data_IF_041959593403
#
_entry.id   IF_041959593403
#
_cell.length_a   1.000
_cell.length_b   1.000
_cell.length_c   1.000
_cell.angle_alpha   90.00
_cell.angle_beta   90.00
_cell.angle_gamma   90.00
#
_symmetry.space_group_name_H-M   'P 1'
#
loop_
_entity.id
_entity.type
_entity.pdbx_description
1 polymer ?
#
# COMPACT_ATOMS: atom_id res chain seq x y z
N UNK A 1 -23.56 1.14 20.94
CA UNK A 1 -22.85 0.30 20.05
C UNK A 1 -23.93 -0.07 19.49
N UNK A 2 -23.13 -0.31 17.96
CA UNK A 2 -23.40 -0.89 16.32
C UNK A 2 -23.36 -2.50 16.27
N UNK A 3 -24.06 -2.97 16.44
CA UNK A 3 -24.05 -4.56 15.44
C UNK A 3 -23.27 -4.57 14.57
N UNK A 4 -22.43 -5.32 15.12
CA UNK A 4 -21.51 -6.35 13.74
C UNK A 4 -22.52 -7.14 13.18
N UNK A 5 -23.23 -7.00 11.94
CA UNK A 5 -23.64 -8.10 11.28
C UNK A 5 -22.77 -9.23 10.92
N UNK A 6 -22.67 -10.42 11.40
CA UNK A 6 -21.86 -11.52 10.97
C UNK A 6 -22.46 -11.91 9.33
N UNK A 7 -21.01 -11.83 8.95
CA UNK A 7 -20.96 -12.41 7.18
C UNK A 7 -21.32 -13.40 7.25
N UNK A 8 -21.90 -13.80 6.56
CA UNK A 8 -22.12 -15.65 6.61
C UNK A 8 -20.91 -16.71 6.14
N UNK A 9 -20.89 -17.33 6.65
CA UNK A 9 -19.31 -18.07 6.39
C UNK A 9 -19.76 -19.10 4.98
N UNK A 10 -18.83 -18.55 4.27
CA UNK A 10 -19.20 -19.55 2.54
C UNK A 10 -18.19 -20.79 3.06
N UNK A 11 -19.21 -21.64 2.36
CA UNK A 11 -18.75 -23.58 2.43
C UNK A 11 -17.75 -23.43 1.43
N UNK A 12 -16.53 -24.67 1.94
CA UNK A 12 -16.25 -25.14 0.93
C UNK A 12 -15.24 -24.30 -0.25
N UNK A 13 -14.31 -23.77 -0.09
CA UNK A 13 -13.26 -23.19 -0.96
C UNK A 13 -12.02 -24.34 -2.00
N UNK A 14 -12.48 -24.57 -2.93
CA UNK A 14 -11.10 -25.04 -3.65
C UNK A 14 -10.32 -24.44 -3.87
N UNK A 15 -8.88 -24.00 -3.71
CA UNK A 15 -8.03 -22.97 -3.79
C UNK A 15 -8.50 -22.33 -5.52
N UNK A 16 -9.12 -21.45 -5.38
CA UNK A 16 -9.83 -20.21 -6.11
C UNK A 16 -8.07 -20.04 -7.22
N UNK A 17 -8.18 -19.74 -8.32
CA UNK A 17 -6.89 -19.72 -9.26
C UNK A 17 -6.51 -18.45 -8.63
N UNK A 18 -5.19 -18.20 -8.73
CA UNK A 18 -5.01 -16.64 -8.50
C UNK A 18 -5.31 -15.81 -10.13
N UNK A 19 -5.78 -14.51 -9.70
CA UNK A 19 -6.51 -13.76 -10.34
C UNK A 19 -5.62 -13.39 -11.04
N UNK A 20 -5.23 -12.69 -12.33
CA UNK A 20 -4.15 -12.01 -12.99
C UNK A 20 -3.68 -11.14 -12.62
N UNK A 21 -3.93 -10.35 -11.81
CA UNK A 21 -3.92 -9.25 -11.03
C UNK A 21 -3.12 -9.96 -9.74
N UNK A 22 -3.27 -11.02 -9.01
CA UNK A 22 -2.60 -11.60 -8.06
C UNK A 22 -1.86 -12.05 -8.74
N UNK A 23 -1.15 -12.27 -9.52
CA UNK A 23 -0.48 -12.68 -10.42
C UNK A 23 0.73 -12.05 -10.61
N UNK A 24 0.24 -10.43 -10.96
CA UNK A 24 1.05 -9.24 -11.25
C UNK A 24 1.42 -9.20 -10.08
N UNK A 25 0.67 -9.20 -9.02
CA UNK A 25 0.98 -8.07 -7.94
C UNK A 25 2.45 -9.11 -6.91
N UNK A 26 2.08 -10.22 -7.06
CA UNK A 26 3.34 -11.70 -6.59
C UNK A 26 4.45 -11.02 -7.37
N UNK A 27 4.18 -11.46 -8.37
CA UNK A 27 5.80 -11.10 -9.15
C UNK A 27 6.37 -9.56 -9.41
N UNK A 28 5.42 -8.81 -9.21
CA UNK A 28 5.99 -7.63 -8.99
C UNK A 28 6.63 -6.88 -7.50
N UNK A 29 5.63 -7.39 -6.57
CA UNK A 29 6.39 -7.20 -4.99
C UNK A 29 7.77 -8.19 -4.66
N UNK A 30 8.23 -9.41 -5.76
CA UNK A 30 9.20 -10.30 -5.12
C UNK A 30 10.30 -9.62 -5.98
N UNK A 31 10.05 -8.81 -7.30
CA UNK A 31 10.81 -8.53 -8.25
C UNK A 31 11.52 -7.22 -6.94
N UNK A 32 10.49 -6.04 -6.60
CA UNK A 32 10.64 -5.22 -5.90
C UNK A 32 11.34 -4.96 -4.99
N UNK A 33 10.96 -6.33 -3.61
CA UNK A 33 11.77 -6.56 -2.66
C UNK A 33 13.27 -7.03 -2.63
N UNK A 34 13.48 -7.89 -3.93
CA UNK A 34 14.43 -8.17 -4.16
C UNK A 34 15.56 -7.11 -4.41
N UNK A 35 15.28 -6.44 -5.49
CA UNK A 35 15.70 -5.09 -6.25
C UNK A 35 16.11 -4.09 -4.50
N UNK A 36 14.99 -3.84 -3.79
CA UNK A 36 15.32 -2.95 -2.89
C UNK A 36 15.26 -3.46 -1.23
N UNK A 37 16.45 -5.43 -1.47
CA UNK A 37 16.79 -6.05 -0.17
C UNK A 37 17.82 -5.14 0.50
N UNK A 38 18.90 -5.00 -0.60
CA UNK A 38 20.21 -4.49 -0.11
C UNK A 38 20.01 -3.17 0.66
N UNK A 39 19.10 -1.67 0.09
CA UNK A 39 19.25 -0.54 0.48
C UNK A 39 18.28 -0.98 1.70
N UNK A 40 16.90 -1.25 1.63
CA UNK A 40 16.20 -1.67 2.83
C UNK A 40 16.90 -2.22 3.76
N UNK A 41 17.81 -3.22 3.92
CA UNK A 41 18.79 -3.64 5.12
C UNK A 41 19.48 -2.66 5.82
N UNK A 42 20.26 -1.85 4.43
CA UNK A 42 21.09 -0.99 5.28
C UNK A 42 20.25 0.45 5.82
N UNK A 43 18.98 0.75 5.16
CA UNK A 43 17.92 1.64 6.16
C UNK A 43 17.96 1.16 7.12
N UNK A 44 17.16 -0.02 7.48
CA UNK A 44 16.80 -0.86 8.60
C UNK A 44 18.14 -0.71 9.86
N UNK A 45 19.07 -1.41 9.41
CA UNK A 45 20.16 -1.38 9.61
C UNK A 45 20.72 -0.01 10.62
N UNK A 46 20.91 1.18 9.87
CA UNK A 46 20.71 2.69 10.41
C UNK A 46 19.84 2.96 11.39
N UNK A 47 18.65 2.79 11.36
CA UNK A 47 17.26 3.37 11.94
C UNK A 47 17.58 2.32 13.36
N UNK A 48 17.89 0.88 13.04
CA UNK A 48 18.23 0.00 14.07
C UNK A 48 19.27 0.90 15.05
N UNK A 49 20.53 0.99 14.87
CA UNK A 49 21.62 1.55 15.30
C UNK A 49 21.22 3.32 15.68
N UNK A 50 20.47 3.82 15.01
CA UNK A 50 20.40 5.31 15.74
C UNK A 50 19.19 5.44 16.55
N UNK A 51 18.02 4.77 16.77
CA UNK A 51 17.12 4.43 17.21
C UNK A 51 16.88 4.04 18.31
N UNK A 52 17.89 2.96 18.82
CA UNK A 52 17.63 2.22 20.04
C UNK A 52 16.93 0.67 19.91
N UNK A 53 17.09 0.50 18.45
CA UNK A 53 16.51 -1.50 18.25
C UNK A 53 15.24 -1.06 17.58
N UNK A 54 14.86 0.17 16.93
CA UNK A 54 13.21 -0.49 16.48
C UNK A 54 13.55 0.34 15.23
N UNK A 55 13.47 -0.53 13.57
CA UNK A 55 13.59 0.13 12.37
C UNK A 55 12.18 -0.19 11.93
N UNK A 56 11.12 -0.63 12.26
CA UNK A 56 10.20 -0.84 11.73
C UNK A 56 8.66 -0.21 12.38
N UNK A 57 7.98 0.59 11.67
CA UNK A 57 6.86 0.84 12.40
C UNK A 57 5.17 -0.64 11.97
N UNK A 58 4.51 -0.50 13.08
CA UNK A 58 3.50 -1.40 12.26
C UNK A 58 1.65 -0.50 12.59
N UNK A 59 1.42 0.01 11.33
CA UNK A 59 -0.07 0.48 11.28
C UNK A 59 -1.32 0.25 11.27
N UNK A 60 -1.95 0.35 11.84
CA UNK A 60 -3.26 -0.75 11.37
C UNK A 60 -3.82 -0.22 10.55
N UNK A 61 -4.61 -0.68 9.55
CA UNK A 61 -5.42 -0.85 8.42
C UNK A 61 -6.78 -1.94 7.87
N UNK A 62 -7.73 -1.75 7.40
CA UNK A 62 -8.62 -2.47 6.75
C UNK A 62 -8.16 -3.15 5.43
N UNK A 63 -8.12 -4.40 5.00
CA UNK A 63 -8.05 -5.13 4.15
C UNK A 63 -9.50 -5.55 3.05
N UNK A 64 -8.94 -6.11 2.39
CA UNK A 64 -10.22 -6.84 1.52
C UNK A 64 -11.30 -7.18 2.97
N UNK A 65 -12.70 -6.96 2.33
CA UNK A 65 -14.22 -6.96 3.53
C UNK A 65 -13.96 -7.03 4.83
N UNK A 66 -12.91 -5.37 4.77
CA UNK A 66 -12.66 -5.05 5.97
C UNK A 66 -12.04 -5.69 6.92
N UNK A 67 -11.49 -6.98 6.33
CA UNK A 67 -9.93 -7.91 7.48
C UNK A 67 -8.96 -6.87 8.00
N UNK A 68 -9.06 -6.43 9.38
CA UNK A 68 -7.88 -5.57 9.94
C UNK A 68 -6.90 -6.53 9.96
N UNK A 69 -5.74 -5.70 9.06
CA UNK A 69 -4.18 -5.98 9.43
C UNK A 69 -3.16 -5.18 9.28
N UNK A 70 -1.89 -5.13 9.97
CA UNK A 70 -1.06 -4.19 9.93
C UNK A 70 -0.40 -3.72 8.66
N UNK A 71 0.15 -2.65 8.48
CA UNK A 71 0.91 -2.23 7.50
C UNK A 71 2.28 -2.26 7.87
N UNK A 72 3.44 -2.28 6.99
CA UNK A 72 4.86 -2.51 7.27
C UNK A 72 5.09 -1.14 6.69
N UNK A 73 6.00 -0.35 7.56
CA UNK A 73 6.99 0.97 7.15
C UNK A 73 8.28 0.73 8.25
N UNK A 74 9.65 1.74 6.96
CA UNK A 74 10.36 2.22 7.77
C UNK A 74 10.15 3.10 8.89
N UNK A 75 10.38 3.37 10.49
CA UNK A 75 10.12 4.56 11.29
C UNK A 75 11.10 5.56 11.10
N UNK A 76 10.62 6.33 9.98
CA UNK A 76 11.49 7.48 9.70
C UNK A 76 10.96 8.73 10.76
N UNK A 77 10.20 8.95 11.41
CA UNK A 77 9.26 10.25 12.25
C UNK A 77 10.41 10.48 12.83
N UNK A 78 10.91 9.87 13.66
CA UNK A 78 12.17 10.18 15.00
C UNK A 78 13.55 10.22 14.06
N UNK A 79 13.91 9.72 12.94
CA UNK A 79 15.31 9.58 12.49
C UNK A 79 16.15 11.07 12.29
N UNK A 80 15.36 11.87 12.13
CA UNK A 80 16.13 13.48 11.89
C UNK A 80 16.72 13.36 10.55
N UNK A 81 17.52 14.15 9.78
CA UNK A 81 18.06 13.72 8.25
C UNK A 81 18.48 12.32 7.70
N UNK A 82 18.50 11.55 8.84
CA UNK A 82 18.50 10.17 8.14
C UNK A 82 16.59 9.74 7.44
N UNK A 83 15.56 9.90 8.50
CA UNK A 83 14.95 10.39 8.17
C UNK A 83 13.99 10.81 7.16
N UNK A 84 14.32 11.87 6.54
CA UNK A 84 14.10 12.86 5.28
C UNK A 84 14.83 12.14 4.12
N UNK A 85 15.85 11.42 4.23
CA UNK A 85 16.47 10.76 3.64
C UNK A 85 15.84 9.59 2.77
N UNK A 86 15.16 8.72 3.49
CA UNK A 86 14.43 7.94 3.54
C UNK A 86 13.37 8.09 2.84
N UNK A 87 12.64 8.77 3.02
CA UNK A 87 11.55 9.40 2.88
C UNK A 87 11.26 9.86 1.64
N UNK A 88 12.57 10.66 1.15
CA UNK A 88 13.07 11.20 -0.34
C UNK A 88 12.70 10.55 -1.23
N UNK A 89 13.79 9.49 -0.94
CA UNK A 89 13.92 8.48 -1.19
C UNK A 89 12.86 7.54 -1.68
N UNK A 90 11.63 7.22 -1.51
CA UNK A 90 10.54 6.61 -1.38
C UNK A 90 10.97 5.16 -0.98
N UNK A 91 11.95 4.66 0.23
CA UNK A 91 12.14 3.73 1.04
C UNK A 91 11.45 3.38 2.00
N UNK A 92 10.85 4.26 2.65
CA UNK A 92 9.68 4.24 3.64
C UNK A 92 9.11 2.89 3.63
N UNK A 93 7.75 3.29 2.15
CA UNK A 93 7.06 2.14 2.52
C UNK A 93 7.25 0.74 1.89
N UNK A 94 8.85 0.46 1.68
CA UNK A 94 9.30 -1.06 0.71
C UNK A 94 8.40 -2.03 1.91
N UNK A 95 8.85 -2.29 2.90
CA UNK A 95 8.40 -3.04 4.00
C UNK A 95 6.78 -3.55 3.34
N UNK A 96 6.09 -2.47 3.11
CA UNK A 96 4.87 -2.89 2.53
C UNK A 96 4.67 -4.13 1.89
N UNK A 97 5.87 -4.16 1.32
CA UNK A 97 5.55 -5.40 -0.26
C UNK A 97 5.04 -6.70 0.72
N UNK A 98 6.09 -6.95 1.19
CA UNK A 98 5.60 -8.14 2.42
C UNK A 98 4.26 -8.29 2.92
N UNK A 99 3.34 -7.37 2.63
CA UNK A 99 2.06 -6.96 2.96
C UNK A 99 1.16 -7.86 1.88
N UNK A 100 2.23 -7.00 1.02
CA UNK A 100 1.36 -7.60 -0.78
C UNK A 100 2.07 -9.01 -0.91
N UNK A 101 2.59 -10.00 -0.72
CA UNK A 101 3.47 -11.06 -0.31
C UNK A 101 2.48 -11.81 0.19
N UNK A 102 1.82 -11.15 1.03
CA UNK A 102 1.03 -12.01 2.29
C UNK A 102 -0.60 -12.24 1.60
N UNK A 103 -0.91 -11.31 1.24
CA UNK A 103 -2.62 -10.68 0.11
C UNK A 103 -3.11 -10.19 1.17
N UNK A 104 -2.47 -9.04 1.71
CA UNK A 104 -3.32 -8.49 3.08
C UNK A 104 -3.30 -7.34 2.12
N UNK A 105 -2.35 -6.57 1.12
CA UNK A 105 -2.24 -6.06 0.13
C UNK A 105 -2.19 -6.25 -1.29
N UNK A 106 -2.35 -5.28 -2.46
CA UNK A 106 -2.29 -5.15 -3.87
C UNK A 106 -1.48 -3.97 -4.12
N UNK A 107 -0.25 -4.76 -5.14
CA UNK A 107 0.71 -3.30 -6.15
C UNK A 107 0.32 -2.04 -5.95
N UNK A 108 -1.32 -2.26 -6.69
CA UNK A 108 -2.09 -1.25 -7.25
C UNK A 108 -3.31 -1.21 -6.15
N UNK A 109 -4.42 -0.12 -5.69
CA UNK A 109 -5.72 -0.07 -4.65
C UNK A 109 -5.56 1.12 -4.62
N UNK A 110 -6.70 1.01 -3.50
CA UNK A 110 -6.60 2.36 -2.65
C UNK A 110 -6.09 2.29 -1.67
N UNK A 111 -5.63 3.51 -0.76
CA UNK A 111 -4.66 3.54 -0.05
C UNK A 111 -4.78 3.22 1.14
N UNK A 112 -4.47 2.67 2.42
CA UNK A 112 -4.83 1.59 3.31
C UNK A 112 -4.91 2.53 4.35
N UNK A 113 -6.29 2.04 5.04
CA UNK A 113 -7.10 3.31 6.14
C UNK A 113 -7.19 2.34 7.35
N UNK A 114 -7.46 2.48 8.48
CA UNK A 114 -7.57 2.17 9.51
C UNK A 114 -9.45 1.64 9.75
N UNK A 115 -9.80 3.00 9.86
CA UNK A 115 -10.83 3.28 9.22
C UNK A 115 -11.47 3.80 8.45
N UNK A 116 -12.53 3.46 7.27
CA UNK A 116 -12.67 4.39 6.15
C UNK A 116 -14.33 4.49 6.51
N UNK A 117 -15.00 6.05 5.90
CA UNK A 117 -16.06 6.50 5.69
C UNK A 117 -16.78 5.88 4.61
N UNK A 118 -15.79 5.41 4.02
CA UNK A 118 -16.29 4.63 2.60
C UNK A 118 -15.83 3.00 2.38
N UNK A 119 -17.37 2.24 2.58
CA UNK A 119 -17.24 1.21 2.66
C UNK A 119 -17.18 0.12 1.50
N UNK A 120 -17.22 0.47 0.08
CA UNK A 120 -16.59 0.91 -1.33
C UNK A 120 -15.31 0.44 -1.38
N UNK A 121 -14.62 0.87 -0.89
CA UNK A 121 -12.88 0.63 -0.74
C UNK A 121 -12.53 -0.86 -0.24
N UNK A 122 -13.78 -1.62 0.51
CA UNK A 122 -13.04 -2.89 1.44
C UNK A 122 -13.75 -3.62 0.16
N UNK A 123 -14.23 -3.47 -1.26
CA UNK A 123 -14.51 -4.60 -2.35
C UNK A 123 -13.27 -4.73 -2.47
N UNK A 124 -12.10 -4.29 -2.72
CA UNK A 124 -10.63 -4.81 -3.15
C UNK A 124 -9.79 -4.36 -1.85
N UNK A 125 -8.58 -5.64 -2.47
CA UNK A 125 -7.51 -5.06 -1.51
C UNK A 125 -6.87 -3.72 -1.38
N UNK A 126 -6.56 -2.67 -0.38
CA UNK A 126 -5.36 -1.48 -0.46
C UNK A 126 -4.63 -2.07 -1.13
N UNK A 127 -3.55 -0.67 -1.80
CA UNK A 127 -2.64 -0.76 -3.06
C UNK A 127 -1.47 0.37 -2.09
N UNK A 128 -0.44 -0.47 -2.58
CA UNK A 128 1.06 0.77 -2.09
C UNK A 128 0.59 1.71 -3.01
N UNK A 129 0.62 2.21 -3.74
CA UNK A 129 -0.08 3.06 -4.89
C UNK A 129 -1.27 3.16 -5.77
N UNK A 130 -1.71 4.09 -6.29
CA UNK A 130 -3.37 4.14 -6.77
C UNK A 130 -3.87 5.36 -7.40
N UNK A 131 -5.13 5.21 -7.71
CA UNK A 131 -5.27 6.20 -9.37
C UNK A 131 -5.23 7.61 -8.74
N UNK A 132 -5.75 7.83 -7.69
CA UNK A 132 -5.67 9.09 -7.35
C UNK A 132 -4.22 9.60 -7.21
N UNK A 133 -3.49 8.76 -6.38
CA UNK A 133 -2.05 9.15 -5.91
C UNK A 133 -1.02 9.34 -6.77
N UNK A 134 -1.21 8.86 -8.32
CA UNK A 134 -1.03 9.49 -9.82
C UNK A 134 -1.41 10.26 -9.97
N UNK A 135 -2.64 10.52 -9.88
CA UNK A 135 -3.29 11.64 -10.14
C UNK A 135 -3.37 12.68 -9.82
N UNK A 136 -2.77 12.39 -8.36
CA UNK A 136 -2.78 13.65 -7.30
C UNK A 136 -1.85 14.76 -8.13
N UNK A 137 -2.41 16.17 -8.32
CA UNK A 137 -1.89 17.64 -8.65
C UNK A 137 -2.01 17.76 -7.38
N UNK A 138 -0.75 18.83 -7.04
CA UNK A 138 -0.77 19.40 -5.86
C UNK A 138 -1.95 20.25 -4.83
N UNK A 139 -2.72 20.22 -5.20
CA UNK A 139 -4.25 20.75 -4.96
C UNK A 139 -5.65 20.09 -5.02
N UNK A 140 -5.01 18.85 -5.72
CA UNK A 140 -6.68 18.03 -5.45
C UNK A 140 -7.33 18.21 -4.35
N UNK A 141 -8.76 18.63 -4.63
CA UNK A 141 -9.55 18.23 -3.08
C UNK A 141 -10.03 17.15 -2.83
N UNK A 142 -9.87 17.07 -1.75
CA UNK A 142 -10.64 15.26 -0.82
C UNK A 142 -11.65 15.12 -1.40
N UNK A 143 -12.78 15.61 -2.22
CA UNK A 143 -13.87 14.77 -2.65
C UNK A 143 -13.09 14.28 -4.28
N UNK A 144 -12.06 14.70 -4.58
CA UNK A 144 -12.19 14.52 -5.93
C UNK A 144 -11.10 13.21 -6.08
N UNK A 145 -10.69 13.04 -5.13
CA UNK A 145 -9.32 11.83 -3.84
C UNK A 145 -10.21 10.74 -3.88
N UNK A 146 -11.62 10.80 -3.66
CA UNK A 146 -12.86 10.27 -3.54
C UNK A 146 -13.09 9.12 -4.89
N UNK A 147 -13.20 10.13 -5.05
CA UNK A 147 -13.97 10.02 -6.87
C UNK A 147 -12.93 9.04 -7.33
N UNK A 148 -11.89 9.43 -7.64
CA UNK A 148 -10.77 8.52 -8.09
C UNK A 148 -10.41 7.23 -7.45
N UNK A 149 -10.72 7.05 -6.09
CA UNK A 149 -10.60 5.72 -5.45
C UNK A 149 -11.83 4.98 -5.86
N UNK A 150 -13.34 5.60 -5.75
CA UNK A 150 -14.52 4.87 -6.40
C UNK A 150 -14.12 4.42 -7.75
N UNK A 151 -14.00 5.34 -8.52
CA UNK A 151 -13.55 5.08 -9.82
C UNK A 151 -12.69 3.56 -10.01
N UNK A 152 -11.71 3.69 -9.10
CA UNK A 152 -10.83 2.61 -9.23
C UNK A 152 -11.49 1.42 -8.91
N UNK A 153 -12.66 1.29 -7.48
CA UNK A 153 -13.00 0.19 -7.22
C UNK A 153 -13.92 -0.33 -8.26
N UNK A 154 -14.78 0.18 -8.81
CA UNK A 154 -15.45 0.01 -9.63
C UNK A 154 -15.25 -0.51 -11.46
N UNK A 155 -13.74 0.14 -12.33
CA UNK A 155 -13.29 -0.09 -12.78
C UNK A 155 -12.40 -0.43 -13.00
N UNK A 156 -11.43 -1.06 -12.34
CA UNK A 156 -10.17 -1.16 -12.14
C UNK A 156 -10.20 -2.54 -13.16
N UNK A 157 -8.90 -2.81 -13.97
CA UNK A 157 -8.28 -3.99 -14.69
C UNK A 157 -7.05 -3.98 -15.13
N UNK A 158 -6.60 -4.54 -15.15
CA UNK A 158 -5.21 -5.33 -15.52
C UNK A 158 -4.55 -4.23 -16.18
N UNK A 159 -4.83 -3.20 -17.31
CA UNK A 159 -4.03 -2.49 -17.93
C UNK A 159 -3.67 -1.10 -17.26
N UNK A 160 -5.30 -0.83 -16.27
CA UNK A 160 -5.21 -0.10 -15.46
C UNK A 160 -4.13 0.20 -14.61
N UNK A 161 -4.51 -0.92 -14.04
CA UNK A 161 -2.84 -1.14 -13.00
C UNK A 161 -1.47 -1.03 -13.58
N UNK A 162 -1.39 -1.18 -14.63
CA UNK A 162 0.25 -1.55 -15.28
C UNK A 162 0.40 0.22 -15.77
N UNK A 163 -1.06 0.84 -16.04
CA UNK A 163 -0.80 2.22 -16.29
C UNK A 163 -0.57 3.00 -14.72
N UNK A 164 -1.51 2.71 -13.77
CA UNK A 164 -0.93 3.61 -12.81
C UNK A 164 0.56 3.01 -12.33
N UNK A 165 1.07 1.93 -12.23
CA UNK A 165 2.33 1.29 -12.03
C UNK A 165 3.29 2.00 -12.74
N UNK A 166 3.35 2.12 -13.81
CA UNK A 166 3.73 3.17 -14.61
C UNK A 166 4.25 4.49 -14.67
N UNK A 167 3.03 5.21 -13.72
CA UNK A 167 3.17 6.25 -13.77
C UNK A 167 3.67 6.87 -12.25
N UNK A 168 3.91 5.53 -11.15
CA UNK A 168 3.68 6.08 -9.81
C UNK A 168 5.44 6.27 -9.26
N UNK A 169 6.97 5.83 -10.26
CA UNK A 169 7.67 6.35 -10.33
C UNK A 169 8.15 8.20 -9.99
N UNK A 170 7.18 8.40 -11.08
CA UNK A 170 7.11 10.11 -11.31
C UNK A 170 6.34 10.60 -10.36
N UNK A 171 5.20 10.36 -10.21
CA UNK A 171 4.30 10.51 -9.02
C UNK A 171 4.75 10.63 -7.76
N UNK A 172 5.79 9.67 -7.19
CA UNK A 172 6.58 9.52 -6.09
C UNK A 172 7.36 10.75 -6.00
N UNK A 173 8.54 10.84 -7.52
CA UNK A 173 9.16 11.93 -7.14
C UNK A 173 8.56 13.34 -6.97
N UNK A 174 7.69 13.58 -7.79
CA UNK A 174 7.00 14.93 -7.45
C UNK A 174 6.51 15.20 -6.24
N UNK A 175 5.75 13.78 -5.56
CA UNK A 175 5.23 14.24 -4.20
C UNK A 175 5.94 14.54 -3.21
N UNK A 176 7.65 14.17 -3.63
CA UNK A 176 9.14 14.33 -2.50
C UNK A 176 9.60 15.40 -2.58
N UNK A 177 9.54 15.86 -3.54
CA UNK A 177 10.38 16.82 -3.93
C UNK A 177 9.69 18.73 -5.01
N UNK A 178 8.14 18.32 -4.49
CA UNK A 178 7.31 19.78 -4.67
C UNK A 178 7.62 20.33 -2.97
#
# INVERSE_FOLDING_TARGET
MPLLLPLPARPGLRPARPSAKRVLDLIGAAILLLTLAAPLAAAAGLLYVTQGGRAFARVPAAGLAGRPFRTWRLRTDDAGRLGAALERCALDPAPQLINVLRGEMSLVGPRPESRTDRPERLFVRPGMTGLWQVSARSDLPWEEMALLDRHYVENHWLGMDLAILAQTPRAAYRQRHA
#
